data_IF_296116699995
#
_entry.id   IF_296116699995
#
_cell.length_a   1.000
_cell.length_b   1.000
_cell.length_c   1.000
_cell.angle_alpha   90.00
_cell.angle_beta   90.00
_cell.angle_gamma   90.00
#
_symmetry.space_group_name_H-M   'P 1'
#
loop_
_entity.id
_entity.type
_entity.pdbx_description
1 polymer ?
#
# COMPACT_ATOMS: atom_id res chain seq x y z
N UNK A 1 -13.32 20.09 -3.18
CA UNK A 1 -11.63 19.14 -2.88
C UNK A 1 -11.36 18.46 -3.67
N UNK A 2 -9.95 18.15 -4.24
CA UNK A 2 -9.36 16.91 -4.72
C UNK A 2 -9.23 16.02 -3.95
N UNK A 3 -10.50 14.69 -4.40
CA UNK A 3 -10.41 13.86 -3.34
C UNK A 3 -8.64 13.15 -3.97
N UNK A 4 -8.38 13.10 -2.15
CA UNK A 4 -6.48 12.60 -2.28
C UNK A 4 -7.23 10.93 -2.18
N UNK A 5 -7.06 10.00 -3.51
CA UNK A 5 -7.48 8.60 -3.58
C UNK A 5 -6.09 7.75 -3.64
N UNK A 6 -5.91 7.76 -1.91
CA UNK A 6 -4.40 6.82 -1.52
C UNK A 6 -4.89 5.89 -2.33
N UNK A 7 -6.22 4.85 -2.29
CA UNK A 7 -6.38 3.49 -1.89
C UNK A 7 -5.70 2.91 -3.46
N UNK A 8 -6.05 3.71 -4.36
CA UNK A 8 -5.79 2.84 -5.80
C UNK A 8 -4.35 2.95 -6.05
N UNK A 9 -3.32 4.11 -6.01
CA UNK A 9 -1.79 3.80 -5.79
C UNK A 9 -1.57 2.10 -4.92
N UNK A 10 -2.32 2.40 -3.75
CA UNK A 10 -2.04 0.99 -2.78
C UNK A 10 -2.01 0.30 -3.31
N UNK A 11 -3.49 -0.49 -3.85
CA UNK A 11 -3.57 -1.62 -4.65
C UNK A 11 -2.74 -2.08 -5.87
N UNK A 12 -2.69 -1.16 -6.78
CA UNK A 12 -1.99 -1.20 -7.98
C UNK A 12 -0.17 -2.00 -7.20
N UNK A 13 0.16 -1.19 -6.03
CA UNK A 13 1.52 -1.52 -5.57
C UNK A 13 1.69 -3.05 -4.84
N UNK A 14 0.10 -3.32 -4.49
CA UNK A 14 0.21 -4.37 -3.64
C UNK A 14 0.19 -5.44 -4.52
N UNK A 15 -0.59 -5.45 -6.18
CA UNK A 15 -0.92 -5.95 -7.12
C UNK A 15 1.03 -6.24 -7.81
N UNK A 16 1.63 -5.30 -7.92
CA UNK A 16 3.50 -5.26 -8.19
C UNK A 16 3.50 -6.39 -7.20
N UNK A 17 3.29 -5.83 -6.17
CA UNK A 17 4.48 -6.94 -5.37
C UNK A 17 4.00 -8.74 -5.52
N UNK A 18 2.55 -9.13 -5.75
CA UNK A 18 2.25 -10.42 -5.89
C UNK A 18 2.57 -10.93 -7.14
N UNK A 19 2.53 -9.91 -7.93
CA UNK A 19 3.66 -10.20 -9.40
C UNK A 19 5.16 -10.54 -9.25
N UNK A 20 5.57 -9.79 -8.13
CA UNK A 20 7.29 -10.00 -7.71
C UNK A 20 7.08 -11.27 -7.20
N UNK A 21 6.24 -11.53 -6.16
CA UNK A 21 6.39 -12.61 -5.50
C UNK A 21 5.85 -14.06 -6.54
N UNK A 22 5.38 -14.23 -7.27
CA UNK A 22 4.82 -15.24 -8.35
C UNK A 22 6.17 -15.27 -9.19
N UNK A 23 6.79 -14.57 -9.82
CA UNK A 23 7.78 -14.19 -10.91
C UNK A 23 9.15 -14.73 -10.12
N UNK A 24 9.29 -14.73 -8.22
CA UNK A 24 10.50 -15.07 -7.78
C UNK A 24 10.32 -16.81 -7.32
N UNK A 25 8.88 -17.26 -7.05
CA UNK A 25 8.59 -18.25 -6.98
C UNK A 25 9.22 -19.14 -8.43
N UNK A 26 8.64 -18.70 -9.70
CA UNK A 26 9.15 -19.31 -10.85
C UNK A 26 10.73 -19.39 -10.91
N UNK A 27 11.22 -18.18 -10.55
CA UNK A 27 12.76 -18.10 -10.72
C UNK A 27 13.23 -19.30 -9.96
N UNK A 28 12.99 -19.79 -8.41
CA UNK A 28 13.45 -20.73 -7.74
C UNK A 28 13.17 -22.02 -8.34
N UNK A 29 12.50 -22.02 -9.19
CA UNK A 29 12.33 -23.64 -10.08
C UNK A 29 13.59 -23.81 -10.70
N UNK A 30 14.49 -22.96 -11.09
CA UNK A 30 15.53 -22.84 -12.11
C UNK A 30 17.09 -22.46 -11.45
N UNK A 31 16.63 -21.37 -10.28
CA UNK A 31 17.65 -21.10 -9.63
C UNK A 31 17.66 -21.01 -8.08
N UNK A 32 17.94 -21.95 -7.31
CA UNK A 32 17.89 -22.80 -6.15
C UNK A 32 19.24 -22.68 -5.16
N UNK A 33 20.34 -22.12 -5.91
CA UNK A 33 21.61 -21.74 -4.91
C UNK A 33 22.10 -21.32 -4.10
N UNK A 34 22.67 -21.04 -3.25
CA UNK A 34 23.36 -19.92 -2.02
C UNK A 34 22.97 -18.63 -2.34
N UNK A 35 22.90 -18.28 -3.76
CA UNK A 35 22.96 -16.87 -3.73
C UNK A 35 21.59 -16.43 -4.18
N UNK A 36 20.83 -17.40 -4.54
CA UNK A 36 18.90 -17.11 -4.70
C UNK A 36 18.87 -16.96 -3.19
N UNK A 37 19.17 -17.70 -2.71
CA UNK A 37 18.75 -17.29 -0.78
C UNK A 37 18.87 -16.60 0.01
N UNK A 38 20.31 -16.05 -0.80
CA UNK A 38 21.05 -14.14 0.04
C UNK A 38 19.89 -13.47 -0.77
N UNK A 39 19.29 -13.63 -2.39
CA UNK A 39 19.02 -12.40 -3.04
C UNK A 39 17.32 -12.21 -2.16
N UNK A 40 16.59 -13.62 -1.83
CA UNK A 40 15.74 -13.66 -1.02
C UNK A 40 15.75 -12.88 0.35
N UNK A 41 16.86 -13.75 0.68
CA UNK A 41 16.95 -13.24 2.50
C UNK A 41 17.58 -11.31 2.86
N UNK A 42 17.99 -10.53 1.73
CA UNK A 42 18.36 -9.28 1.72
C UNK A 42 17.47 -8.45 1.05
N UNK A 43 17.12 -8.87 0.22
CA UNK A 43 16.17 -8.06 -0.88
C UNK A 43 14.70 -8.23 -0.98
N UNK A 44 14.32 -9.41 -1.12
CA UNK A 44 12.44 -9.38 -1.03
C UNK A 44 11.70 -9.88 0.47
N UNK A 45 12.68 -10.55 1.34
CA UNK A 45 11.73 -10.24 2.49
C UNK A 45 11.97 -9.29 3.35
N UNK A 46 13.02 -8.22 3.01
CA UNK A 46 12.77 -6.59 3.20
C UNK A 46 11.69 -6.30 2.76
N UNK A 47 11.70 -6.18 1.39
CA UNK A 47 10.81 -5.72 0.88
C UNK A 47 9.39 -5.35 0.97
N UNK A 48 9.00 -6.65 0.72
CA UNK A 48 7.78 -7.52 1.26
C UNK A 48 7.53 -6.58 2.80
N UNK A 49 7.84 -6.71 3.46
CA UNK A 49 8.23 -6.27 5.07
C UNK A 49 7.39 -4.71 4.51
N UNK A 50 8.71 -4.05 3.87
CA UNK A 50 8.63 -2.71 4.09
C UNK A 50 7.07 -1.90 3.17
N UNK A 51 6.97 -2.85 2.25
CA UNK A 51 5.70 -2.58 0.80
C UNK A 51 4.11 -3.14 2.45
N UNK A 52 4.51 -4.18 2.62
CA UNK A 52 3.16 -4.40 3.60
C UNK A 52 2.80 -2.81 4.66
N UNK A 53 4.23 -2.46 5.36
CA UNK A 53 4.01 -1.35 6.31
C UNK A 53 3.46 -0.20 5.77
N UNK A 54 4.27 0.30 4.83
CA UNK A 54 3.43 0.97 3.89
C UNK A 54 1.82 0.95 3.62
N UNK A 55 1.34 -0.14 3.08
CA UNK A 55 0.20 -0.18 2.75
C UNK A 55 -0.77 -0.18 4.07
N UNK A 56 -0.50 -0.93 5.38
CA UNK A 56 -0.75 -0.14 6.56
C UNK A 56 -1.08 0.86 7.03
N UNK A 57 0.56 2.07 6.39
CA UNK A 57 0.05 3.52 6.69
C UNK A 57 -1.10 4.03 6.14
N UNK A 58 -1.05 3.70 4.66
CA UNK A 58 -1.85 4.39 3.53
C UNK A 58 -3.30 4.23 4.52
N UNK A 59 -3.53 3.00 4.41
CA UNK A 59 -4.97 3.02 4.84
C UNK A 59 -5.21 3.89 5.74
N UNK A 60 -4.29 4.15 6.97
CA UNK A 60 -4.61 4.83 8.48
C UNK A 60 -4.73 6.30 7.65
N UNK A 61 -3.81 6.56 6.67
CA UNK A 61 -4.18 7.88 6.07
C UNK A 61 -5.16 7.72 5.16
N UNK A 62 -6.08 7.17 4.39
CA UNK A 62 -6.89 7.17 4.04
C UNK A 62 -8.21 7.38 4.81
N UNK A 63 -8.16 6.71 6.00
CA UNK A 63 -9.01 6.71 6.99
C UNK A 63 -9.50 8.07 7.47
N UNK A 64 -8.09 9.02 7.68
CA UNK A 64 -7.41 10.10 8.74
C UNK A 64 -8.28 11.17 7.61
N UNK A 65 -8.11 11.08 6.26
CA UNK A 65 -8.15 12.01 5.43
C UNK A 65 -9.72 11.98 4.58
N UNK A 66 -10.63 10.92 5.06
CA UNK A 66 -12.15 10.51 4.72
C UNK A 66 -12.92 11.07 6.14
N UNK A 67 -11.98 11.23 7.44
CA UNK A 67 -13.13 11.65 8.67
C UNK A 67 -12.84 13.16 8.18
N UNK A 68 -11.82 13.99 8.42
CA UNK A 68 -11.52 15.33 7.75
C UNK A 68 -12.22 16.15 6.77
N UNK A 69 -12.50 14.79 5.64
CA UNK A 69 -13.28 15.84 4.72
C UNK A 69 -14.83 15.44 5.00
N UNK A 70 -15.61 14.83 5.65
CA UNK A 70 -16.82 14.21 6.49
C UNK A 70 -16.61 15.50 7.50
N UNK A 71 -15.70 15.93 8.38
CA UNK A 71 -15.94 17.03 9.52
C UNK A 71 -16.57 18.47 8.60
N UNK A 72 -15.70 18.68 7.70
CA UNK A 72 -15.49 19.59 6.72
C UNK A 72 -16.98 20.31 5.72
N UNK A 73 -17.50 18.88 5.10
CA UNK A 73 -18.80 18.99 4.72
C UNK A 73 -19.51 19.24 5.47
N UNK A 74 -19.76 18.26 6.86
CA UNK A 74 -21.23 18.63 7.86
C UNK A 74 -21.18 19.98 8.30
N UNK A 75 -20.15 20.44 8.33
CA UNK A 75 -19.82 22.09 9.26
C UNK A 75 -19.97 22.89 8.07
N UNK A 76 -19.91 22.57 6.90
CA UNK A 76 -20.59 23.92 5.35
C UNK A 76 -21.95 23.58 5.61
N UNK A 77 -22.77 22.35 5.67
CA UNK A 77 -24.18 22.42 5.26
C UNK A 77 -24.87 22.57 7.14
N UNK A 78 -24.22 22.86 8.11
CA UNK A 78 -25.02 23.59 8.71
C UNK A 78 -24.44 25.17 9.20
N UNK A 79 -24.53 26.16 7.86
CA UNK A 79 -24.49 27.55 8.31
C UNK A 79 -25.06 28.29 9.08
N UNK A 80 -24.73 29.24 9.16
CA UNK A 80 -25.76 29.53 10.67
C UNK A 80 -27.32 29.68 10.21
N UNK A 81 -27.95 29.41 11.14
CA UNK A 81 -29.35 29.62 11.27
C UNK A 81 -29.88 31.27 11.64
N UNK A 82 -30.04 32.47 10.62
CA UNK A 82 -30.46 33.74 10.83
C UNK A 82 -31.66 33.28 11.64
#
# INVERSE_FOLDING_TARGET
>A
MRHADFRSPAARLADAMKQLEAAWMNTKEEWADPVSQHVEDEYLVPLHGQVRAMLDTVEKLAEVMGRAERACSHRREQGPIL
#
